data_IF_979387772300
#
_entry.id   IF_979387772300
#
_cell.length_a   1.000
_cell.length_b   1.000
_cell.length_c   1.000
_cell.angle_alpha   90.00
_cell.angle_beta   90.00
_cell.angle_gamma   90.00
#
_symmetry.space_group_name_H-M   'P 1'
#
loop_
_entity.id
_entity.type
_entity.pdbx_description
1 polymer ?
#
# COMPACT_ATOMS: atom_id res chain seq x y z
N UNK A 1 -4.60 22.54 11.58
CA UNK A 1 -4.20 22.56 10.74
C UNK A 1 -3.20 21.93 11.15
N UNK A 2 -2.65 21.07 10.00
CA UNK A 2 -1.18 20.94 10.04
C UNK A 2 -0.11 21.67 9.96
N UNK A 3 0.82 21.51 10.91
CA UNK A 3 1.89 22.58 10.72
C UNK A 3 3.02 22.19 10.26
N UNK A 4 3.86 22.96 9.02
CA UNK A 4 5.22 22.52 8.10
C UNK A 4 5.98 24.15 8.31
N UNK A 5 7.01 23.74 8.71
CA UNK A 5 8.15 24.78 8.08
C UNK A 5 9.60 24.41 8.13
N UNK A 6 10.60 25.72 7.63
CA UNK A 6 11.57 24.99 7.18
C UNK A 6 12.83 24.86 8.56
N UNK A 7 13.69 23.81 8.12
CA UNK A 7 14.20 23.90 9.54
C UNK A 7 15.30 24.46 9.97
N UNK A 8 15.88 24.73 11.01
CA UNK A 8 17.44 25.24 11.15
C UNK A 8 18.90 24.40 10.78
N UNK A 9 19.66 24.76 11.43
CA UNK A 9 20.72 24.00 10.43
C UNK A 9 21.49 23.84 11.85
N UNK A 10 21.11 24.00 12.89
CA UNK A 10 22.05 23.61 14.29
C UNK A 10 21.79 22.56 14.67
N UNK A 11 23.02 21.42 14.89
CA UNK A 11 23.12 20.53 15.53
C UNK A 11 22.21 20.27 16.78
N UNK A 12 21.68 18.76 16.58
CA UNK A 12 20.97 18.66 18.08
C UNK A 12 20.36 17.68 18.10
N UNK A 13 18.84 17.67 18.96
CA UNK A 13 18.65 15.95 18.99
C UNK A 13 17.18 16.30 17.59
N UNK A 14 17.52 15.52 16.80
CA UNK A 14 16.45 15.26 16.12
C UNK A 14 14.61 15.15 16.10
N UNK A 15 14.29 14.97 17.38
CA UNK A 15 13.11 15.15 17.94
C UNK A 15 12.43 16.49 18.32
N UNK A 16 13.66 16.97 18.33
CA UNK A 16 13.16 18.62 18.58
C UNK A 16 12.51 19.29 17.53
N UNK A 17 11.34 20.13 17.48
CA UNK A 17 11.15 21.07 16.46
C UNK A 17 11.78 21.72 15.61
N UNK A 18 13.09 22.13 15.79
CA UNK A 18 14.05 22.63 14.59
C UNK A 18 13.50 24.02 14.27
N UNK A 19 13.07 24.63 14.81
CA UNK A 19 12.41 25.73 14.30
C UNK A 19 13.41 26.87 13.91
N UNK A 20 13.76 27.78 13.03
CA UNK A 20 14.42 28.79 12.84
C UNK A 20 13.72 30.13 13.24
N UNK A 21 14.67 30.84 13.93
CA UNK A 21 13.92 32.15 14.51
C UNK A 21 15.23 33.47 13.60
N UNK A 22 14.27 33.69 12.51
CA UNK A 22 12.73 33.80 12.87
C UNK A 22 12.11 33.18 12.17
N UNK A 23 10.78 32.23 12.64
CA UNK A 23 10.00 31.16 11.97
C UNK A 23 10.09 31.71 10.14
N UNK A 24 10.00 30.53 9.70
CA UNK A 24 9.48 30.27 8.23
C UNK A 24 8.96 29.14 8.05
N UNK A 25 7.47 29.89 8.21
CA UNK A 25 6.15 28.20 7.92
C UNK A 25 6.11 28.10 7.00
N UNK A 26 5.74 27.14 6.40
CA UNK A 26 5.48 26.27 4.90
C UNK A 26 3.46 25.80 5.01
N UNK A 27 3.49 26.23 3.74
CA UNK A 27 1.76 26.45 3.59
C UNK A 27 1.64 25.11 2.96
N UNK A 28 0.40 24.43 2.96
CA UNK A 28 0.01 23.38 2.19
C UNK A 28 -0.05 23.27 0.89
N UNK A 29 0.12 24.80 0.24
CA UNK A 29 -0.23 24.76 -0.76
C UNK A 29 1.36 24.62 -1.44
N UNK A 30 2.50 25.19 -0.66
CA UNK A 30 3.61 24.84 -0.99
C UNK A 30 3.82 23.08 -1.18
N UNK A 31 3.41 22.65 0.12
CA UNK A 31 3.38 21.19 0.07
C UNK A 31 2.82 20.51 -1.16
N UNK A 32 1.85 20.83 -1.67
CA UNK A 32 0.89 20.26 -2.74
C UNK A 32 1.78 20.22 -4.12
N UNK A 33 2.56 21.45 -4.05
CA UNK A 33 4.00 22.00 -5.08
C UNK A 33 4.87 21.13 -5.27
N UNK A 34 5.24 20.50 -3.92
CA UNK A 34 6.40 19.03 -3.65
C UNK A 34 5.57 17.67 -3.94
N UNK A 35 4.13 17.51 -4.79
CA UNK A 35 3.67 16.88 -5.00
C UNK A 35 3.21 16.02 -3.55
N UNK A 36 3.18 16.35 -1.95
CA UNK A 36 2.73 16.30 -0.89
C UNK A 36 1.54 16.54 -0.97
N UNK A 37 0.61 15.40 -0.54
CA UNK A 37 -0.83 15.69 -0.21
C UNK A 37 -1.19 15.40 0.95
N UNK A 38 -1.89 15.48 1.83
CA UNK A 38 -2.50 16.23 3.00
C UNK A 38 -3.80 15.94 3.06
N UNK A 39 -4.70 15.25 4.46
CA UNK A 39 -6.14 14.75 4.43
C UNK A 39 -6.04 15.03 6.13
N UNK A 40 -7.29 15.54 6.52
CA UNK A 40 -7.68 15.37 7.83
C UNK A 40 -8.99 14.77 7.94
N UNK A 41 -8.37 13.48 8.95
CA UNK A 41 -10.12 13.10 8.98
C UNK A 41 -9.96 12.43 10.49
N UNK A 42 -10.84 11.62 11.03
CA UNK A 42 -11.16 11.08 12.48
C UNK A 42 -10.51 9.41 12.67
N UNK A 43 -9.22 9.91 13.52
CA UNK A 43 -8.80 8.54 13.88
C UNK A 43 -9.16 7.69 14.49
N UNK A 44 -10.50 8.11 15.43
CA UNK A 44 -11.21 7.11 15.91
C UNK A 44 -12.19 5.94 14.99
N UNK A 45 -12.37 6.27 13.94
CA UNK A 45 -13.26 5.87 12.86
C UNK A 45 -12.39 5.41 11.71
N UNK A 46 -11.36 5.23 12.26
CA UNK A 46 -10.34 4.33 10.97
C UNK A 46 -10.87 3.04 10.55
N UNK A 47 -11.39 2.24 11.07
CA UNK A 47 -11.92 1.08 10.47
C UNK A 47 -13.07 0.76 9.86
N UNK A 48 -13.83 2.14 10.26
CA UNK A 48 -15.08 2.30 9.28
C UNK A 48 -15.46 3.14 8.47
N UNK A 49 -14.72 4.21 8.58
CA UNK A 49 -14.52 5.63 8.27
C UNK A 49 -14.72 5.86 6.25
N UNK A 50 -15.87 6.42 5.77
CA UNK A 50 -16.00 6.46 4.83
C UNK A 50 -15.55 7.87 3.82
N UNK A 51 -15.03 8.05 4.31
CA UNK A 51 -14.37 9.32 4.11
C UNK A 51 -12.69 8.95 3.73
N UNK A 52 -12.04 7.83 4.71
CA UNK A 52 -11.20 7.46 4.48
C UNK A 52 -11.22 6.33 3.30
N UNK A 53 -12.24 5.75 3.03
CA UNK A 53 -12.72 4.60 2.18
C UNK A 53 -12.85 5.83 0.57
N UNK A 54 -13.44 6.69 0.46
CA UNK A 54 -13.36 7.62 -0.30
C UNK A 54 -12.01 8.10 -1.51
N UNK A 55 -11.21 8.41 -0.04
CA UNK A 55 -9.63 8.60 -1.02
C UNK A 55 -8.80 7.39 -0.72
N UNK A 56 -9.08 6.00 -0.44
CA UNK A 56 -8.89 4.94 -0.87
C UNK A 56 -8.68 4.40 -2.27
N UNK A 57 -10.28 5.19 -2.48
CA UNK A 57 -10.95 4.52 -3.94
C UNK A 57 -9.99 5.38 -4.84
N UNK A 58 -10.19 6.93 -4.74
CA UNK A 58 -9.66 7.73 -5.73
C UNK A 58 -8.31 7.41 -5.75
N UNK A 59 -7.64 7.37 -4.82
CA UNK A 59 -5.87 7.39 -4.93
C UNK A 59 -5.48 5.62 -5.57
N UNK A 60 -6.28 4.92 -5.12
CA UNK A 60 -6.08 3.23 -5.38
C UNK A 60 -5.11 3.07 -4.32
N UNK A 61 -5.29 3.37 -3.01
CA UNK A 61 -5.06 2.65 -1.90
C UNK A 61 -5.24 1.20 -1.70
N UNK A 62 -4.67 0.40 -2.07
CA UNK A 62 -5.50 -1.52 -2.31
C UNK A 62 -5.58 -1.82 -0.54
N UNK A 63 -3.92 -1.03 -0.17
CA UNK A 63 -3.71 -2.04 0.60
C UNK A 63 -3.80 -1.08 2.09
N UNK A 64 -3.47 -1.97 3.67
CA UNK A 64 -2.98 -1.16 4.74
C UNK A 64 -2.41 -2.28 5.92
N UNK A 65 -1.66 -2.01 6.47
CA UNK A 65 -1.07 -2.34 8.10
C UNK A 65 -1.03 -1.25 9.22
N UNK A 66 -1.05 -1.97 9.90
CA UNK A 66 -0.98 -0.59 11.31
C UNK A 66 0.70 -0.99 11.78
N UNK A 67 1.15 0.14 12.01
CA UNK A 67 2.82 0.21 12.61
C UNK A 67 2.57 1.17 14.11
N UNK A 68 2.95 0.63 14.90
CA UNK A 68 2.96 1.05 16.58
C UNK A 68 4.55 1.17 16.15
N UNK A 69 5.01 2.33 16.24
CA UNK A 69 6.71 2.86 16.77
C UNK A 69 6.72 3.39 17.81
N UNK A 70 6.86 1.96 19.25
CA UNK A 70 6.85 2.49 20.60
C UNK A 70 8.23 1.81 20.96
N UNK A 71 9.16 1.97 21.80
CA UNK A 71 10.38 1.50 22.37
C UNK A 71 9.95 -0.17 23.38
N UNK A 72 9.00 -0.50 23.52
CA UNK A 72 8.75 -1.33 24.05
C UNK A 72 8.10 -2.42 23.41
N UNK A 73 7.17 -1.81 22.15
CA UNK A 73 6.97 -2.66 21.42
C UNK A 73 6.98 -2.65 20.36
N UNK A 74 7.67 -2.61 19.84
CA UNK A 74 8.46 -2.03 18.63
C UNK A 74 10.01 -2.94 18.49
N UNK A 75 9.64 -4.31 17.33
CA UNK A 75 11.42 -5.11 17.96
C UNK A 75 12.24 -4.33 17.32
N UNK A 76 13.41 -4.04 17.62
CA UNK A 76 14.57 -3.54 17.14
C UNK A 76 14.37 -1.81 16.86
N UNK A 77 13.02 -1.72 17.48
CA UNK A 77 13.49 -0.20 17.61
C UNK A 77 14.74 0.91 17.45
N UNK A 78 15.85 0.87 18.14
CA UNK A 78 16.82 1.86 18.27
C UNK A 78 17.10 1.62 16.43
N UNK A 79 17.10 0.26 16.17
CA UNK A 79 17.97 0.64 14.64
C UNK A 79 16.42 0.82 13.48
N UNK A 80 15.28 0.70 13.82
CA UNK A 80 14.51 1.16 13.05
C UNK A 80 14.50 2.42 13.31
N UNK A 81 14.41 3.37 14.13
CA UNK A 81 14.16 4.26 13.95
C UNK A 81 15.87 5.17 13.47
N UNK A 82 16.88 4.88 13.69
CA UNK A 82 17.90 5.06 12.74
C UNK A 82 17.29 5.04 11.16
N UNK A 83 17.05 4.05 11.01
CA UNK A 83 17.11 3.43 9.12
C UNK A 83 16.01 4.44 9.01
N UNK A 84 14.76 4.96 9.72
CA UNK A 84 13.27 6.12 9.27
C UNK A 84 14.26 7.43 8.78
N UNK A 85 14.91 7.37 9.96
CA UNK A 85 15.80 8.84 9.76
C UNK A 85 16.53 9.06 8.98
N UNK A 86 17.69 8.33 8.43
CA UNK A 86 18.29 8.39 7.43
C UNK A 86 17.41 8.62 5.87
N UNK A 87 18.09 9.99 5.73
CA UNK A 87 17.58 10.03 4.45
C UNK A 87 17.17 9.00 3.25
N UNK A 88 16.42 8.66 2.60
CA UNK A 88 16.01 8.05 1.90
C UNK A 88 14.57 8.24 0.62
N UNK A 89 14.26 7.22 -0.10
CA UNK A 89 13.50 7.62 -0.87
C UNK A 89 12.63 6.43 -1.10
N UNK A 90 11.61 6.13 -2.11
CA UNK A 90 10.77 4.93 -2.63
C UNK A 90 10.25 4.95 -4.05
N UNK A 91 10.18 4.18 -4.18
CA UNK A 91 9.52 3.77 -5.90
C UNK A 91 8.07 4.04 -6.41
N UNK A 92 7.53 3.68 -4.99
CA UNK A 92 6.14 4.29 -4.46
C UNK A 92 6.07 5.26 -3.56
N UNK A 93 4.78 5.89 -3.42
CA UNK A 93 4.00 6.66 -2.76
C UNK A 93 4.17 6.33 -1.80
N UNK A 94 4.85 7.03 -1.06
CA UNK A 94 4.78 6.88 0.89
C UNK A 94 3.58 6.94 2.02
N UNK A 95 2.68 6.26 2.20
CA UNK A 95 0.96 7.27 2.47
C UNK A 95 1.74 6.20 3.77
N UNK A 96 0.73 7.55 5.12
CA UNK A 96 0.69 7.47 6.60
C UNK A 96 -0.67 8.09 6.96
N UNK A 97 -1.23 7.80 7.66
CA UNK A 97 -2.10 8.24 8.53
C UNK A 97 -2.22 8.21 10.09
N UNK A 98 -1.81 8.92 10.79
CA UNK A 98 -1.40 8.47 12.23
C UNK A 98 -3.18 8.09 12.97
N UNK A 99 -3.00 7.66 13.59
CA UNK A 99 -4.48 7.12 14.54
C UNK A 99 -3.77 7.29 16.16
N UNK A 100 -2.66 7.67 16.58
CA UNK A 100 -2.41 7.92 17.77
C UNK A 100 -0.45 8.50 17.82
N UNK A 101 -0.82 9.61 18.73
CA UNK A 101 0.56 9.88 19.22
C UNK A 101 1.07 11.31 17.92
N UNK A 102 2.12 11.27 17.69
CA UNK A 102 2.48 12.33 16.54
C UNK A 102 4.02 11.69 16.14
N UNK A 103 4.70 13.03 15.14
CA UNK A 103 5.77 12.88 14.71
C UNK A 103 6.15 13.62 13.61
N UNK A 104 7.46 13.85 13.42
CA UNK A 104 7.99 14.64 11.91
C UNK A 104 8.26 13.55 10.47
N UNK A 105 7.78 14.54 9.49
CA UNK A 105 8.47 13.88 8.41
C UNK A 105 9.11 14.95 7.56
N UNK A 106 10.32 15.24 7.66
CA UNK A 106 11.34 16.23 6.63
C UNK A 106 11.36 15.92 5.55
N UNK A 107 11.00 16.68 4.38
CA UNK A 107 10.93 16.44 2.93
C UNK A 107 12.08 17.89 2.05
N UNK A 108 12.75 17.17 1.10
CA UNK A 108 12.93 18.17 0.63
C UNK A 108 12.39 18.96 -0.33
N UNK A 109 12.71 20.31 -0.49
CA UNK A 109 11.97 21.15 -1.01
C UNK A 109 13.07 21.08 -2.70
N UNK A 110 12.62 22.05 -3.36
CA UNK A 110 13.51 22.79 -4.47
C UNK A 110 14.96 23.14 -4.77
N UNK A 111 15.11 23.36 -3.35
CA UNK A 111 16.48 24.22 -3.28
C UNK A 111 17.36 23.07 -2.62
N UNK A 112 16.87 21.89 -2.07
CA UNK A 112 17.44 21.05 -1.51
C UNK A 112 17.82 21.16 0.40
N UNK A 113 16.44 21.97 0.42
CA UNK A 113 16.35 22.65 1.87
C UNK A 113 15.24 21.55 2.63
N UNK A 114 15.45 21.53 4.05
CA UNK A 114 14.51 20.82 4.71
C UNK A 114 13.63 21.60 5.53
N UNK A 115 11.92 20.78 4.70
CA UNK A 115 10.71 21.53 5.34
C UNK A 115 10.44 20.15 6.52
N UNK A 116 10.14 20.56 7.71
CA UNK A 116 9.65 19.36 8.89
C UNK A 116 8.01 20.19 8.40
N UNK A 117 7.05 18.66 8.53
CA UNK A 117 5.97 18.38 8.74
C UNK A 117 5.58 17.66 9.77
N UNK A 118 4.90 18.69 10.79
CA UNK A 118 4.20 17.70 11.66
C UNK A 118 2.91 17.15 12.05
N UNK A 119 2.97 16.13 12.20
CA UNK A 119 1.77 14.80 11.92
C UNK A 119 1.25 14.78 13.22
N UNK A 120 0.16 14.73 13.90
CA UNK A 120 -0.59 14.11 14.87
C UNK A 120 -1.77 13.88 14.44
N UNK A 121 -2.73 12.92 15.56
CA UNK A 121 -3.14 11.74 15.25
C UNK A 121 -4.86 12.67 14.76
N UNK A 122 -4.94 11.39 13.50
CA UNK A 122 -6.19 12.37 12.43
C UNK A 122 -5.61 12.80 11.14
N UNK A 123 -4.03 12.99 11.25
CA UNK A 123 -3.29 13.62 10.00
C UNK A 123 -2.87 12.22 9.22
N UNK A 124 -3.40 12.63 7.58
CA UNK A 124 -3.07 11.44 6.27
C UNK A 124 -2.04 12.77 5.72
N UNK A 125 -1.30 11.90 5.15
CA UNK A 125 0.02 12.42 4.07
C UNK A 125 -0.08 11.36 3.02
N UNK A 126 0.19 11.85 1.99
CA UNK A 126 1.56 10.57 0.88
C UNK A 126 2.35 11.90 0.59
N UNK A 127 3.58 11.01 0.54
CA UNK A 127 4.97 11.66 -0.09
C UNK A 127 5.35 10.63 -1.17
N UNK A 128 5.45 11.77 -2.48
CA UNK A 128 4.89 10.89 -4.07
C UNK A 128 6.57 9.82 -3.84
N UNK A 129 6.48 9.43 -4.86
CA UNK A 129 7.70 8.00 -5.54
C UNK A 129 8.84 9.86 -5.60
N UNK A 130 10.03 9.20 -5.05
CA UNK A 130 10.84 9.71 -5.69
C UNK A 130 11.31 11.00 -4.68
N UNK A 131 10.33 11.62 -3.53
CA UNK A 131 10.94 12.42 -2.42
C UNK A 131 12.06 12.15 -1.81
N UNK A 132 12.91 12.80 -1.54
CA UNK A 132 13.86 12.88 -0.84
C UNK A 132 13.37 12.55 1.14
N UNK A 133 12.95 11.97 1.40
CA UNK A 133 12.50 12.34 3.01
C UNK A 133 12.82 11.52 4.07
N UNK A 134 12.33 12.03 5.26
CA UNK A 134 13.17 10.89 6.58
C UNK A 134 11.95 10.82 7.30
N UNK A 135 11.79 9.95 8.40
CA UNK A 135 11.02 9.90 9.94
C UNK A 135 11.58 10.02 11.10
N UNK A 136 11.03 10.69 12.14
CA UNK A 136 11.22 10.87 13.37
C UNK A 136 9.75 10.97 14.43
N UNK A 137 10.45 10.38 15.31
CA UNK A 137 9.14 10.57 16.74
C UNK A 137 9.57 12.07 17.17
N UNK A 138 8.73 12.73 17.84
CA UNK A 138 8.78 13.88 18.24
C UNK A 138 9.29 13.57 20.02
N UNK A 139 9.31 14.55 20.85
CA UNK A 139 9.82 13.82 22.23
C UNK A 139 8.83 14.03 23.33
N UNK A 140 7.50 14.60 22.56
CA UNK A 140 6.37 14.25 23.71
C UNK A 140 5.30 12.88 23.22
N UNK A 141 5.76 12.09 22.35
CA UNK A 141 5.17 10.93 22.19
C UNK A 141 5.68 10.03 21.58
N UNK A 142 6.61 8.61 22.73
CA UNK A 142 7.25 7.61 22.40
C UNK A 142 6.10 6.61 21.74
N UNK A 143 5.22 6.96 21.08
CA UNK A 143 4.58 6.31 20.39
C UNK A 143 3.84 6.31 19.36
N UNK A 144 4.03 6.21 17.88
CA UNK A 144 3.27 6.83 17.01
C UNK A 144 2.64 5.79 16.23
N UNK A 145 1.47 5.96 15.97
CA UNK A 145 1.01 4.69 15.60
C UNK A 145 0.33 4.98 14.13
N UNK A 146 1.06 4.64 12.83
CA UNK A 146 0.80 5.06 11.32
C UNK A 146 0.43 3.83 10.77
N UNK A 147 -0.35 3.97 9.83
CA UNK A 147 -0.68 3.13 8.77
C UNK A 147 -1.26 3.56 7.32
N UNK A 148 -1.76 2.52 6.40
CA UNK A 148 -1.51 2.70 4.81
C UNK A 148 -0.49 2.57 3.84
N UNK A 149 -0.27 1.69 3.35
CA UNK A 149 0.60 1.11 2.12
C UNK A 149 -0.06 1.45 0.67
N UNK A 150 0.69 1.22 -0.38
CA UNK A 150 0.96 1.21 -1.72
C UNK A 150 0.14 -0.02 -1.99
N UNK A 151 -0.12 -0.16 -3.23
CA UNK A 151 -0.71 -1.93 -4.75
C UNK A 151 0.01 -2.80 -4.28
N UNK A 152 0.45 -4.21 -3.97
CA UNK A 152 0.82 -5.11 -3.83
C UNK A 152 1.86 -4.88 -5.12
N UNK A 153 3.69 -5.09 -5.30
CA UNK A 153 3.74 -5.14 -6.28
C UNK A 153 4.07 -6.29 -6.91
N UNK A 154 3.36 -6.36 -8.38
CA UNK A 154 3.87 -7.92 -9.13
C UNK A 154 5.19 -7.81 -9.35
N UNK A 155 6.17 -8.65 -8.87
CA UNK A 155 7.47 -8.79 -8.93
C UNK A 155 7.42 -9.74 -10.06
N UNK A 156 8.29 -9.08 -11.34
CA UNK A 156 8.05 -9.94 -12.53
C UNK A 156 9.72 -10.06 -12.61
N UNK A 157 10.32 -11.02 -12.12
CA UNK A 157 11.59 -11.91 -12.05
C UNK A 157 12.34 -10.98 -11.96
N UNK A 158 12.78 -10.91 -10.39
CA UNK A 158 14.24 -10.78 -10.00
C UNK A 158 14.51 -11.17 -8.77
N UNK A 159 14.94 -12.10 -7.73
CA UNK A 159 14.87 -12.12 -6.33
C UNK A 159 15.65 -11.28 -5.81
N UNK A 160 15.14 -9.94 -5.30
CA UNK A 160 15.69 -9.56 -4.59
C UNK A 160 15.13 -9.76 -3.43
N UNK A 161 16.23 -10.25 -2.62
CA UNK A 161 16.19 -10.75 -1.21
C UNK A 161 15.05 -9.83 -0.21
N UNK A 162 14.36 -9.90 0.71
CA UNK A 162 13.26 -9.12 1.22
C UNK A 162 13.89 -8.62 2.49
N UNK A 163 15.02 -7.49 2.34
CA UNK A 163 14.97 -6.74 3.40
C UNK A 163 14.11 -6.01 4.01
N UNK A 164 13.38 -6.23 5.29
CA UNK A 164 13.08 -5.52 6.34
C UNK A 164 11.13 -4.93 6.15
N UNK A 165 10.52 -6.27 5.80
CA UNK A 165 9.57 -6.46 6.09
C UNK A 165 9.25 -6.83 7.31
N UNK A 166 8.80 -5.88 8.50
CA UNK A 166 8.49 -6.05 9.84
C UNK A 166 7.22 -6.85 9.58
N UNK A 167 6.95 -8.25 9.89
CA UNK A 167 5.37 -8.63 10.21
C UNK A 167 4.81 -8.12 11.43
N UNK A 168 4.12 -8.40 11.61
CA UNK A 168 2.74 -8.54 12.93
C UNK A 168 2.16 -7.14 13.05
N UNK A 169 0.95 -7.19 12.44
CA UNK A 169 -0.81 -7.87 12.12
C UNK A 169 -1.37 -7.50 11.44
N UNK A 170 -2.25 -8.05 10.61
CA UNK A 170 -3.18 -7.69 9.65
C UNK A 170 -4.28 -6.56 9.47
N UNK A 171 -5.18 -6.56 8.33
CA UNK A 171 -6.37 -6.18 7.88
C UNK A 171 -6.21 -6.78 6.90
N UNK A 172 -7.61 -7.43 6.66
CA UNK A 172 -7.63 -8.44 4.89
C UNK A 172 -7.40 -7.11 3.69
N UNK A 173 -7.42 -8.00 2.73
CA UNK A 173 -7.59 -7.21 1.52
C UNK A 173 -8.83 -6.51 1.19
N UNK A 174 -9.15 -5.22 1.14
CA UNK A 174 -10.06 -5.02 0.68
C UNK A 174 -10.97 -5.80 -0.84
N UNK A 175 -12.15 -6.93 -0.35
CA UNK A 175 -12.32 -7.19 -1.96
C UNK A 175 -13.76 -6.56 -1.85
N UNK A 176 -13.80 -5.92 -2.93
CA UNK A 176 -15.40 -5.07 -3.75
C UNK A 176 -16.50 -6.21 -3.61
N UNK A 177 -17.43 -6.40 -3.30
CA UNK A 177 -18.59 -6.82 -2.86
C UNK A 177 -18.10 -7.64 -4.48
N UNK A 178 -18.44 -9.07 -4.51
CA UNK A 178 -18.63 -9.99 -5.92
C UNK A 178 -20.34 -9.34 -6.07
N UNK A 179 -20.19 -8.79 -7.83
CA UNK A 179 -21.78 -9.33 -8.01
C UNK A 179 -21.90 -10.16 -7.94
N UNK A 180 -23.35 -10.67 -7.13
CA UNK A 180 -24.10 -11.93 -7.54
C UNK A 180 -24.40 -12.57 -8.26
N UNK A 181 -24.15 -14.00 -8.80
CA UNK A 181 -24.59 -13.91 -10.15
C UNK A 181 -26.01 -14.19 -10.66
N UNK A 182 -25.82 -13.49 -12.14
CA UNK A 182 -27.04 -13.02 -12.60
C UNK A 182 -27.31 -14.56 -12.85
N UNK A 183 -28.59 -14.74 -12.25
CA UNK A 183 -29.87 -16.07 -12.69
C UNK A 183 -30.28 -15.63 -13.68
N UNK A 184 -29.58 -15.94 -14.71
CA UNK A 184 -30.55 -16.32 -16.14
C UNK A 184 -31.71 -17.12 -16.10
N UNK A 185 -32.19 -16.39 -15.99
CA UNK A 185 -33.64 -17.26 -15.98
C UNK A 185 -34.09 -16.46 -17.58
N UNK A 186 -34.33 -17.48 -18.23
CA UNK A 186 -35.57 -17.09 -19.87
C UNK A 186 -35.85 -18.40 -19.61
N UNK A 187 -37.28 -18.26 -19.69
CA UNK A 187 -38.51 -19.39 -20.10
C UNK A 187 -39.23 -18.16 -20.46
N UNK A 188 -39.37 -18.32 -22.03
CA UNK A 188 -40.90 -18.96 -22.54
C UNK A 188 -40.97 -17.94 -23.80
N UNK A 189 -41.59 -18.84 -25.00
CA UNK A 189 -42.07 -18.68 -26.15
C UNK A 189 -41.14 -18.35 -27.23
N UNK A 190 -41.05 -18.93 -28.99
CA UNK A 190 -42.66 -20.03 -28.84
C UNK A 190 -41.45 -19.87 -30.25
N UNK A 191 -41.23 -21.68 -30.62
CA UNK A 191 -41.79 -22.58 -32.02
C UNK A 191 -41.69 -22.46 -33.47
N UNK A 192 -41.80 -23.76 -34.19
CA UNK A 192 -41.38 -24.52 -34.47
C UNK A 192 -41.34 -25.43 -36.07
N UNK A 193 -41.08 -26.93 -36.20
CA UNK A 193 -40.91 -27.55 -37.00
C UNK A 193 -39.08 -28.12 -36.97
N UNK A 194 -39.01 -29.28 -37.27
CA UNK A 194 -39.74 -30.77 -37.24
C UNK A 194 -39.34 -32.01 -38.07
N UNK A 195 -39.41 -32.71 -37.59
CA UNK A 195 -38.74 -34.58 -38.49
C UNK A 195 -37.62 -35.00 -38.16
N UNK A 196 -37.51 -35.82 -36.99
CA UNK A 196 -37.19 -37.60 -37.60
C UNK A 196 -36.27 -38.66 -37.95
N UNK A 197 -35.83 -39.10 -37.28
CA UNK A 197 -34.80 -40.96 -37.69
C UNK A 197 -33.36 -40.39 -38.34
N UNK A 198 -32.79 -41.57 -38.51
CA UNK A 198 -32.46 -42.54 -37.59
C UNK A 198 -30.84 -42.98 -37.34
N UNK A 199 -30.86 -44.01 -36.36
CA UNK A 199 -29.71 -45.12 -36.16
C UNK A 199 -29.59 -46.13 -36.91
N UNK A 200 -28.38 -46.30 -37.55
CA UNK A 200 -27.71 -47.99 -37.65
C UNK A 200 -26.40 -47.71 -37.46
N UNK A 201 -25.85 -49.21 -36.75
CA UNK A 201 -26.09 -50.62 -36.90
C UNK A 201 -24.05 -50.77 -37.24
N UNK A 202 -23.91 -52.13 -36.58
CA UNK A 202 -22.55 -52.69 -37.33
C UNK A 202 -22.07 -52.63 -36.51
N UNK A 203 -20.83 -53.17 -35.41
CA UNK A 203 -20.81 -54.27 -35.18
C UNK A 203 -19.16 -54.96 -35.38
N UNK A 204 -18.16 -55.59 -34.59
CA UNK A 204 -17.28 -56.63 -34.36
C UNK A 204 -15.97 -56.89 -35.14
N UNK A 205 -14.88 -57.01 -35.39
CA UNK A 205 -13.90 -58.15 -35.27
C UNK A 205 -12.84 -58.07 -34.01
N UNK A 206 -12.93 -58.41 -32.79
CA UNK A 206 -12.48 -60.05 -32.32
C UNK A 206 -10.78 -60.15 -32.28
N UNK A 207 -9.59 -59.68 -31.41
CA UNK A 207 -9.04 -61.15 -31.05
C UNK A 207 -7.67 -60.24 -30.57
N UNK A 208 -7.10 -60.30 -29.86
CA UNK A 208 -5.50 -59.28 -29.71
C UNK A 208 -3.99 -59.68 -30.14
N UNK A 209 -3.34 -59.42 -30.34
CA UNK A 209 -1.81 -59.75 -31.20
C UNK A 209 -0.81 -58.60 -29.69
N UNK A 210 0.36 -58.93 -29.80
CA UNK A 210 1.24 -58.91 -29.10
C UNK A 210 2.85 -59.29 -30.19
N UNK A 211 3.72 -57.61 -30.14
CA UNK A 211 4.75 -58.06 -30.24
C UNK A 211 5.61 -58.44 -31.22
N UNK A 212 6.27 -57.46 -32.29
CA UNK A 212 7.95 -57.83 -32.39
C UNK A 212 8.35 -57.21 -33.89
N UNK A 213 9.79 -57.13 -33.90
CA UNK A 213 10.09 -56.34 -34.59
C UNK A 213 10.56 -56.27 -35.81
N UNK A 214 10.79 -55.86 -37.33
CA UNK A 214 11.78 -56.37 -38.56
C UNK A 214 12.85 -56.11 -38.55
N UNK A 215 13.34 -57.35 -39.00
CA UNK A 215 14.72 -57.79 -39.48
C UNK A 215 14.86 -57.33 -40.80
N UNK A 216 15.49 -57.03 -41.58
CA UNK A 216 15.67 -57.06 -42.79
C UNK A 216 17.16 -56.85 -43.17
N UNK A 217 17.83 -57.17 -44.29
CA UNK A 217 18.17 -57.94 -45.20
C UNK A 217 19.93 -57.61 -45.65
N UNK A 218 20.40 -58.89 -46.30
CA UNK A 218 20.56 -59.64 -47.13
C UNK A 218 21.46 -60.05 -47.37
#
# INVERSE_FOLDING_TARGET
>A
MVQAWYMDDAPGDPRQPHRPDPGRPVGLEQLRRLGVLYWKLDADKYENDPELEKIRRERNYSWMDIITICKDKLPNYEEKIKMFYEEHLHLDDEIRYILDGSGYFDVRDKEDKWIRIFMEKGDMITLPAGIYHRFTVDEKTPSAVAGLGTPRPVLQGESVEPQAMSEVTAVLPWQPPRPLPAILVDRTMRRPCGYLWENRCGQHTTGPLTISKPVGST
#
